data_IF_383460710434
#
_entry.id   IF_383460710434
#
_cell.length_a   1.000
_cell.length_b   1.000
_cell.length_c   1.000
_cell.angle_alpha   90.00
_cell.angle_beta   90.00
_cell.angle_gamma   90.00
#
_symmetry.space_group_name_H-M   'P 1'
#
loop_
_entity.id
_entity.type
_entity.pdbx_description
1 polymer ?
#
# COMPACT_ATOMS: atom_id res chain seq x y z
N UNK A 1 50.42 11.88 -86.30
CA UNK A 1 50.70 12.52 -85.02
C UNK A 1 51.23 11.48 -83.70
N UNK A 2 52.13 11.75 -83.65
CA UNK A 2 52.77 10.60 -82.40
C UNK A 2 52.68 11.53 -80.95
N UNK A 3 52.76 10.81 -79.70
CA UNK A 3 53.32 9.54 -79.13
C UNK A 3 52.55 9.45 -77.60
N UNK A 4 52.96 8.22 -77.34
CA UNK A 4 53.43 7.55 -75.57
C UNK A 4 51.84 7.54 -74.47
N UNK A 5 52.33 6.95 -73.72
CA UNK A 5 53.05 5.83 -72.78
C UNK A 5 52.15 5.38 -71.26
N UNK A 6 52.70 4.41 -71.15
CA UNK A 6 52.43 4.20 -69.14
C UNK A 6 51.47 3.94 -68.98
N UNK A 7 50.91 3.24 -67.91
CA UNK A 7 51.20 2.43 -66.59
C UNK A 7 50.42 1.21 -66.81
N UNK A 8 50.60 0.06 -66.04
CA UNK A 8 50.04 -1.25 -65.63
C UNK A 8 50.79 -1.12 -63.92
N UNK A 9 49.71 -1.56 -63.61
CA UNK A 9 49.84 -2.11 -61.87
C UNK A 9 48.27 -3.18 -61.81
N UNK A 10 48.37 -4.44 -61.11
CA UNK A 10 47.35 -5.14 -60.81
C UNK A 10 47.21 -5.20 -59.26
N UNK A 11 46.36 -5.72 -58.91
CA UNK A 11 45.75 -6.10 -57.69
C UNK A 11 44.05 -6.53 -57.62
N UNK A 12 44.43 -7.64 -57.55
CA UNK A 12 43.21 -8.48 -56.99
C UNK A 12 42.50 -8.20 -55.73
N UNK A 13 41.27 -8.32 -55.84
CA UNK A 13 40.35 -8.21 -54.31
C UNK A 13 39.29 -9.50 -54.76
N UNK A 14 39.28 -10.31 -53.77
CA UNK A 14 38.41 -11.69 -53.37
C UNK A 14 37.06 -11.33 -52.78
N UNK A 15 36.65 -11.98 -53.78
CA UNK A 15 35.25 -12.10 -53.00
C UNK A 15 34.61 -12.01 -52.07
N UNK A 16 33.77 -10.91 -51.39
CA UNK A 16 33.20 -10.50 -50.62
C UNK A 16 32.41 -11.67 -50.00
N UNK A 17 32.60 -12.64 -48.71
CA UNK A 17 31.40 -13.57 -48.26
C UNK A 17 30.86 -12.61 -47.62
N UNK A 18 29.10 -12.23 -47.32
CA UNK A 18 28.20 -11.58 -46.29
C UNK A 18 28.38 -12.88 -45.80
N UNK A 19 29.39 -12.27 -44.37
CA UNK A 19 28.77 -13.16 -43.30
C UNK A 19 27.54 -12.60 -42.66
N UNK A 20 26.53 -13.49 -42.17
CA UNK A 20 25.11 -13.20 -41.76
C UNK A 20 25.21 -12.60 -40.30
N UNK A 21 25.26 -11.24 -39.87
CA UNK A 21 25.16 -10.72 -38.54
C UNK A 21 23.89 -11.98 -37.54
N UNK A 22 24.20 -12.59 -36.83
CA UNK A 22 23.72 -13.17 -35.92
C UNK A 22 22.77 -12.31 -34.92
N UNK A 23 21.76 -12.00 -34.41
CA UNK A 23 21.17 -11.07 -33.49
C UNK A 23 21.70 -10.94 -32.12
N UNK A 24 22.34 -9.86 -32.00
CA UNK A 24 22.69 -9.52 -30.58
C UNK A 24 21.75 -10.39 -29.36
N UNK A 25 22.00 -11.52 -28.53
CA UNK A 25 20.65 -11.16 -27.43
C UNK A 25 21.08 -10.51 -26.41
N UNK A 26 19.82 -9.61 -26.78
CA UNK A 26 19.18 -8.67 -26.20
C UNK A 26 19.29 -8.97 -24.37
N UNK A 27 20.21 -8.61 -23.86
CA UNK A 27 20.77 -9.49 -22.42
C UNK A 27 20.01 -8.28 -21.52
N UNK A 28 18.72 -8.92 -21.14
CA UNK A 28 18.19 -8.24 -20.39
C UNK A 28 18.64 -7.81 -19.06
N UNK A 29 18.60 -6.65 -18.23
CA UNK A 29 18.93 -6.47 -17.18
C UNK A 29 18.60 -6.69 -16.02
N UNK A 30 19.55 -7.75 -15.63
CA UNK A 30 19.11 -8.59 -14.02
C UNK A 30 18.49 -8.28 -13.26
N UNK A 31 17.95 -6.92 -12.83
CA UNK A 31 16.61 -6.20 -12.52
C UNK A 31 15.63 -6.41 -12.98
N UNK A 32 15.26 -6.59 -14.33
CA UNK A 32 13.76 -6.33 -15.30
C UNK A 32 13.51 -8.26 -14.83
N UNK A 33 14.10 -8.63 -14.89
CA UNK A 33 13.99 -10.73 -14.83
C UNK A 33 14.23 -10.47 -13.28
N UNK A 34 14.51 -10.02 -12.08
CA UNK A 34 13.88 -9.65 -10.95
C UNK A 34 12.43 -9.33 -10.52
N UNK A 35 12.51 -8.25 -11.28
CA UNK A 35 10.90 -7.72 -11.38
C UNK A 35 10.11 -8.58 -11.81
N UNK A 36 10.30 -9.33 -13.48
CA UNK A 36 8.91 -10.34 -13.96
C UNK A 36 8.75 -11.12 -12.98
N UNK A 37 9.79 -11.55 -11.80
CA UNK A 37 9.80 -13.09 -11.32
C UNK A 37 9.41 -12.61 -10.28
N UNK A 38 8.89 -11.41 -9.14
CA UNK A 38 8.47 -10.98 -8.43
C UNK A 38 6.91 -10.50 -8.89
N UNK A 39 6.77 -9.91 -9.57
CA UNK A 39 5.01 -9.89 -10.42
C UNK A 39 4.79 -12.07 -10.54
N UNK A 40 5.12 -12.38 -10.92
CA UNK A 40 4.81 -14.27 -11.31
C UNK A 40 4.61 -14.81 -9.85
N UNK A 41 5.20 -14.43 -8.71
CA UNK A 41 4.98 -14.84 -7.83
C UNK A 41 4.25 -14.91 -6.97
N UNK A 42 3.45 -13.81 -6.90
CA UNK A 42 2.21 -13.15 -6.35
C UNK A 42 0.86 -14.26 -6.92
N UNK A 43 0.87 -14.97 -7.17
CA UNK A 43 -0.22 -16.28 -7.49
C UNK A 43 0.12 -17.44 -6.80
N UNK A 44 -0.01 -17.53 -5.97
CA UNK A 44 0.16 -18.98 -5.48
C UNK A 44 -1.46 -18.90 -4.49
N UNK A 45 -2.64 -19.55 -5.13
CA UNK A 45 -3.82 -19.39 -4.81
C UNK A 45 -3.55 -21.22 -3.67
N UNK A 46 -3.71 -20.87 -2.39
CA UNK A 46 -3.82 -22.35 -1.43
C UNK A 46 -5.25 -22.83 -2.10
N UNK A 47 -5.30 -24.35 -2.41
CA UNK A 47 -6.31 -24.64 -2.57
C UNK A 47 -7.29 -25.15 -1.10
N UNK A 48 -7.71 -24.40 -0.32
CA UNK A 48 -8.75 -24.59 0.87
C UNK A 48 -9.08 -26.29 0.98
N UNK A 49 -9.06 -26.88 1.20
CA UNK A 49 -9.39 -28.21 1.14
C UNK A 49 -10.95 -28.51 2.04
N UNK A 50 -11.71 -29.23 1.08
CA UNK A 50 -13.16 -28.43 2.09
C UNK A 50 -13.60 -30.10 2.53
N UNK A 51 -13.21 -30.07 3.60
CA UNK A 51 -13.69 -30.72 4.64
C UNK A 51 -15.26 -30.59 5.06
N UNK A 52 -16.39 -31.20 4.55
CA UNK A 52 -17.59 -31.29 4.79
C UNK A 52 -18.12 -32.85 5.82
N UNK A 53 -18.27 -32.72 6.35
CA UNK A 53 -18.74 -33.37 7.56
C UNK A 53 -20.04 -32.74 8.99
N UNK A 54 -20.92 -32.91 8.75
CA UNK A 54 -21.63 -32.71 10.05
C UNK A 54 -22.31 -31.11 10.15
N UNK A 55 -23.02 -30.72 9.16
CA UNK A 55 -24.06 -29.53 9.25
C UNK A 55 -24.64 -29.77 10.59
N UNK A 56 -25.43 -30.32 11.38
CA UNK A 56 -26.46 -30.11 11.94
C UNK A 56 -26.21 -30.01 13.44
N UNK A 57 -25.08 -30.92 14.49
CA UNK A 57 -24.47 -30.61 15.32
C UNK A 57 -23.62 -29.34 15.44
N UNK A 58 -22.64 -29.38 14.48
CA UNK A 58 -22.24 -27.85 14.34
C UNK A 58 -22.76 -26.44 14.14
N UNK A 59 -23.64 -26.69 13.36
CA UNK A 59 -25.21 -25.83 13.67
C UNK A 59 -25.80 -25.84 14.76
N UNK A 60 -26.18 -27.06 15.52
CA UNK A 60 -26.54 -26.20 16.69
C UNK A 60 -25.25 -26.16 17.76
N UNK A 61 -24.09 -26.27 17.89
CA UNK A 61 -23.04 -25.74 18.84
C UNK A 61 -23.04 -24.37 18.35
N UNK A 62 -22.76 -24.35 17.07
CA UNK A 62 -22.83 -22.63 17.24
C UNK A 62 -23.99 -21.92 16.91
N UNK A 63 -24.96 -22.55 16.90
CA UNK A 63 -26.43 -21.58 17.54
C UNK A 63 -26.06 -21.52 18.95
N UNK A 64 -26.32 -22.44 19.94
CA UNK A 64 -25.69 -22.29 21.52
C UNK A 64 -24.54 -21.47 21.97
N UNK A 65 -23.02 -21.58 21.28
CA UNK A 65 -22.42 -20.28 21.16
C UNK A 65 -22.74 -18.83 21.21
N UNK A 66 -23.57 -18.70 20.33
CA UNK A 66 -24.03 -17.48 19.89
C UNK A 66 -25.35 -17.09 20.75
N UNK A 67 -26.05 -17.83 21.30
CA UNK A 67 -27.11 -17.40 22.43
C UNK A 67 -25.87 -17.56 23.93
N UNK A 68 -25.27 -18.15 24.20
CA UNK A 68 -24.49 -17.45 25.37
C UNK A 68 -23.56 -16.76 25.16
N UNK A 69 -22.88 -16.43 23.78
CA UNK A 69 -22.05 -15.24 24.22
C UNK A 69 -23.34 -13.86 23.94
N UNK A 70 -24.59 -13.72 23.50
CA UNK A 70 -25.36 -12.63 23.50
C UNK A 70 -25.83 -12.13 25.09
N UNK A 71 -26.00 -13.60 25.51
CA UNK A 71 -26.18 -13.52 27.13
C UNK A 71 -25.16 -12.80 27.81
N UNK A 72 -23.87 -12.71 27.79
CA UNK A 72 -22.74 -12.56 28.37
C UNK A 72 -21.92 -11.12 28.37
N UNK A 73 -22.51 -10.83 27.35
CA UNK A 73 -22.12 -8.99 26.30
C UNK A 73 -22.90 -8.23 27.00
N UNK A 74 -24.21 -8.68 27.53
CA UNK A 74 -25.04 -7.54 28.27
C UNK A 74 -24.27 -6.82 29.30
N UNK A 75 -23.55 -7.49 30.20
CA UNK A 75 -22.62 -6.45 31.16
C UNK A 75 -21.87 -5.84 30.56
N UNK A 76 -20.72 -6.54 29.53
CA UNK A 76 -20.27 -5.45 28.42
C UNK A 76 -21.01 -4.02 28.48
N UNK A 77 -21.64 -3.92 27.91
CA UNK A 77 -22.67 -3.03 27.38
C UNK A 77 -23.32 -2.24 28.03
N UNK A 78 -23.86 -2.62 29.69
CA UNK A 78 -24.24 -2.37 30.75
C UNK A 78 -22.81 -1.24 31.40
N UNK A 79 -21.49 -2.05 31.48
CA UNK A 79 -21.08 -1.14 32.14
C UNK A 79 -20.47 0.34 31.15
N UNK A 80 -20.17 0.04 30.04
CA UNK A 80 -19.88 0.99 28.87
C UNK A 80 -20.97 1.69 29.31
N UNK A 81 -22.39 2.02 28.95
CA UNK A 81 -23.24 2.67 28.83
C UNK A 81 -23.56 3.58 30.03
N UNK A 82 -22.92 2.89 31.39
CA UNK A 82 -23.04 3.52 32.50
C UNK A 82 -21.98 4.34 33.05
N UNK A 83 -20.34 4.18 32.63
CA UNK A 83 -19.63 4.78 32.13
C UNK A 83 -19.73 6.09 31.19
N UNK A 84 -20.52 5.99 29.79
CA UNK A 84 -20.84 6.87 29.28
C UNK A 84 -21.82 8.04 29.30
N UNK A 85 -22.63 7.66 30.09
CA UNK A 85 -23.72 8.85 30.88
C UNK A 85 -23.01 9.93 32.04
N UNK A 86 -21.83 9.31 32.28
CA UNK A 86 -21.14 10.32 33.35
C UNK A 86 -20.20 10.74 32.61
N UNK A 87 -20.20 11.08 31.22
CA UNK A 87 -19.15 11.64 30.32
C UNK A 87 -19.21 13.11 30.01
N UNK A 88 -19.32 14.09 29.96
CA UNK A 88 -19.36 15.43 29.87
C UNK A 88 -19.45 16.05 28.04
N UNK A 89 -18.02 15.47 27.33
CA UNK A 89 -18.11 15.32 26.00
C UNK A 89 -17.18 14.50 25.42
N UNK A 90 -18.64 13.58 25.00
CA UNK A 90 -18.27 12.31 24.10
C UNK A 90 -17.63 12.20 23.20
N UNK A 91 -17.22 14.00 22.48
CA UNK A 91 -16.56 13.66 21.09
C UNK A 91 -15.23 13.78 21.23
N UNK A 92 -14.69 14.23 22.80
CA UNK A 92 -12.96 14.03 23.11
C UNK A 92 -12.61 13.05 23.14
N UNK A 93 -12.24 12.32 22.23
CA UNK A 93 -11.52 10.91 21.92
C UNK A 93 -10.42 10.81 23.23
N UNK A 94 -9.66 11.37 24.17
CA UNK A 94 -8.89 11.39 24.62
C UNK A 94 -9.62 11.22 26.29
N UNK A 95 -10.88 11.24 26.09
CA UNK A 95 -11.76 10.99 27.05
C UNK A 95 -12.47 10.30 27.77
N UNK A 96 -12.29 9.63 25.97
CA UNK A 96 -13.92 8.04 25.87
C UNK A 96 -12.98 7.43 25.60
N UNK A 97 -11.79 7.20 25.32
CA UNK A 97 -10.94 5.71 24.50
C UNK A 97 -11.07 4.72 25.89
N UNK A 98 -11.05 5.42 26.93
CA UNK A 98 -10.49 3.92 28.05
C UNK A 98 -12.24 3.25 27.69
N UNK A 99 -13.10 3.85 27.93
CA UNK A 99 -14.56 3.35 27.61
C UNK A 99 -14.24 2.04 26.82
N UNK A 100 -14.32 3.12 25.73
CA UNK A 100 -14.46 2.41 24.10
C UNK A 100 -13.73 1.09 23.85
N UNK A 101 -12.14 1.21 24.31
CA UNK A 101 -11.53 0.21 24.39
C UNK A 101 -11.80 -1.24 25.31
N UNK A 102 -12.61 -0.25 26.79
CA UNK A 102 -12.99 -1.51 27.45
C UNK A 102 -14.04 -2.50 26.59
N UNK A 103 -14.96 -1.86 26.57
CA UNK A 103 -15.99 -2.37 25.52
C UNK A 103 -15.78 -3.63 24.21
N UNK A 104 -14.80 -2.97 23.81
CA UNK A 104 -14.57 -3.82 22.56
C UNK A 104 -13.10 -4.96 22.91
N UNK A 105 -12.82 -4.80 24.38
CA UNK A 105 -12.02 -5.57 25.19
C UNK A 105 -13.06 -6.78 25.47
N UNK A 106 -14.01 -6.37 26.19
CA UNK A 106 -14.85 -7.15 26.72
C UNK A 106 -15.80 -8.12 26.11
N UNK A 107 -16.17 -7.71 24.84
CA UNK A 107 -16.85 -7.90 23.64
C UNK A 107 -15.88 -9.49 23.09
N UNK A 108 -14.63 -8.66 22.13
CA UNK A 108 -13.49 -9.43 21.96
C UNK A 108 -13.45 -10.94 23.17
N UNK A 109 -12.82 -10.77 24.21
CA UNK A 109 -12.77 -11.36 25.59
C UNK A 109 -13.99 -12.66 25.37
N UNK A 110 -15.09 -12.09 25.62
CA UNK A 110 -16.48 -12.98 25.56
C UNK A 110 -16.51 -13.73 23.95
N UNK A 111 -16.34 -13.25 22.82
CA UNK A 111 -16.29 -14.13 21.76
C UNK A 111 -15.22 -15.06 21.69
N UNK A 112 -14.38 -15.17 22.04
CA UNK A 112 -12.86 -15.46 22.62
C UNK A 112 -13.63 -16.81 23.39
N UNK A 113 -13.98 -16.44 23.83
CA UNK A 113 -14.59 -17.14 25.53
C UNK A 113 -15.72 -18.45 25.11
N UNK A 114 -16.52 -18.41 23.91
CA UNK A 114 -17.55 -18.87 23.51
C UNK A 114 -16.69 -19.05 21.87
N UNK A 115 -15.66 -19.32 21.65
CA UNK A 115 -15.27 -20.13 20.40
C UNK A 115 -15.59 -19.35 19.13
N UNK A 116 -16.18 -17.73 19.50
CA UNK A 116 -16.38 -17.33 18.03
C UNK A 116 -15.51 -16.28 17.90
N UNK A 117 -15.66 -15.93 16.19
CA UNK A 117 -14.57 -15.12 15.89
C UNK A 117 -15.24 -13.13 16.30
N UNK A 118 -14.06 -12.52 16.12
CA UNK A 118 -13.95 -11.12 16.39
C UNK A 118 -13.48 -10.35 15.36
N UNK A 119 -14.19 -9.39 14.70
CA UNK A 119 -15.69 -9.18 15.02
C UNK A 119 -16.75 -10.04 14.61
N UNK A 120 -18.07 -9.81 14.96
CA UNK A 120 -19.34 -10.93 14.88
C UNK A 120 -20.04 -9.68 14.66
N UNK A 121 -21.36 -10.38 14.10
CA UNK A 121 -22.49 -9.12 13.48
C UNK A 121 -22.94 -9.12 15.22
N UNK A 122 -23.02 -9.54 16.03
CA UNK A 122 -23.71 -9.24 17.60
C UNK A 122 -22.66 -7.90 17.79
N UNK A 123 -21.65 -8.06 18.02
CA UNK A 123 -20.24 -7.12 18.63
C UNK A 123 -20.28 -6.12 17.66
N UNK A 124 -20.59 -6.38 15.98
CA UNK A 124 -20.78 -5.20 15.07
C UNK A 124 -22.14 -4.11 15.64
N UNK A 125 -23.06 -5.16 15.85
CA UNK A 125 -24.38 -4.24 16.29
C UNK A 125 -23.98 -3.05 17.54
N UNK A 126 -23.76 -3.65 18.49
CA UNK A 126 -23.05 -3.03 19.78
C UNK A 126 -22.64 -2.06 20.10
N UNK A 127 -21.11 -2.10 18.74
CA UNK A 127 -20.31 -1.18 18.68
C UNK A 127 -21.13 0.37 17.47
N UNK A 128 -22.02 -0.45 16.29
CA UNK A 128 -23.03 1.02 15.73
C UNK A 128 -23.82 1.34 16.64
N UNK A 129 -24.49 0.61 17.98
CA UNK A 129 -25.12 1.18 19.02
C UNK A 129 -24.93 2.28 19.48
N UNK A 130 -23.50 2.39 20.11
CA UNK A 130 -22.10 3.20 20.68
C UNK A 130 -22.13 4.30 19.91
N UNK A 131 -22.25 4.51 18.64
CA UNK A 131 -22.02 5.41 17.44
C UNK A 131 -23.16 6.39 17.60
N UNK A 132 -24.19 5.53 17.49
CA UNK A 132 -25.09 6.02 17.03
C UNK A 132 -26.31 6.85 18.53
N UNK A 133 -25.66 6.61 19.56
CA UNK A 133 -25.67 6.92 21.12
C UNK A 133 -25.07 8.38 21.44
N UNK A 134 -23.75 7.92 21.03
CA UNK A 134 -22.80 8.54 21.86
C UNK A 134 -22.32 9.76 20.67
N UNK A 135 -21.80 9.35 19.94
CA UNK A 135 -21.13 10.28 18.84
C UNK A 135 -21.77 10.54 17.19
N UNK A 136 -23.29 10.87 17.50
CA UNK A 136 -24.14 11.03 15.98
C UNK A 136 -24.16 12.26 15.74
N UNK A 137 -23.01 13.49 16.74
CA UNK A 137 -23.48 14.74 16.43
C UNK A 137 -21.66 15.27 17.05
N UNK A 138 -21.06 14.16 16.58
CA UNK A 138 -19.64 14.39 16.44
C UNK A 138 -18.73 14.41 15.20
N UNK A 139 -18.54 15.81 14.95
CA UNK A 139 -17.91 16.09 13.72
C UNK A 139 -16.36 15.85 13.51
N UNK A 140 -16.00 14.62 12.36
CA UNK A 140 -14.92 13.81 12.47
C UNK A 140 -13.41 15.01 11.87
N UNK A 141 -12.63 14.90 12.35
CA UNK A 141 -11.67 15.92 12.99
C UNK A 141 -11.19 15.88 11.43
N UNK A 142 -10.56 16.97 10.29
CA UNK A 142 -10.39 16.15 9.21
C UNK A 142 -8.92 15.09 9.44
N UNK A 143 -8.43 13.75 8.78
CA UNK A 143 -7.10 13.23 8.91
C UNK A 143 -6.37 14.20 8.47
N UNK A 144 -5.58 14.54 9.35
CA UNK A 144 -4.27 15.87 9.63
C UNK A 144 -3.13 14.88 8.12
N UNK A 145 -3.17 13.62 8.47
CA UNK A 145 -2.36 13.05 7.49
C UNK A 145 -3.16 12.64 6.18
N UNK A 146 -3.77 13.50 5.44
CA UNK A 146 -4.22 13.79 4.14
C UNK A 146 -3.36 14.19 3.29
N UNK A 147 -2.64 13.47 1.80
CA UNK A 147 -1.94 13.72 0.81
C UNK A 147 -2.31 15.10 0.14
N UNK A 148 -1.41 15.95 0.35
CA UNK A 148 -1.77 17.30 -0.79
C UNK A 148 -2.62 17.02 -1.92
N UNK A 149 -3.34 17.84 -2.28
CA UNK A 149 -3.82 17.72 -3.74
C UNK A 149 -2.67 17.77 -4.68
N UNK A 150 -2.87 16.66 -5.93
CA UNK A 150 -2.30 16.12 -6.61
C UNK A 150 -1.23 17.17 -7.24
N UNK A 151 -1.73 18.18 -8.03
CA UNK A 151 -1.45 19.44 -8.18
C UNK A 151 -0.64 20.65 -7.26
N UNK A 152 -0.78 20.84 -5.64
CA UNK A 152 0.37 20.44 -5.16
C UNK A 152 1.71 20.02 -4.69
N UNK A 153 1.23 18.84 -4.94
CA UNK A 153 2.22 17.60 -4.63
C UNK A 153 3.29 17.48 -5.59
N UNK A 154 2.85 17.57 -6.77
CA UNK A 154 3.51 17.96 -8.05
C UNK A 154 4.12 19.08 -8.55
N UNK A 155 4.04 20.03 -7.65
CA UNK A 155 4.33 21.54 -7.46
C UNK A 155 5.74 21.50 -7.22
N UNK A 156 5.28 21.18 -6.19
CA UNK A 156 6.39 20.29 -4.72
C UNK A 156 7.75 19.62 -4.96
N UNK A 157 6.99 18.48 -5.84
CA UNK A 157 8.37 18.14 -6.78
C UNK A 157 9.03 18.53 -7.90
N UNK A 158 8.36 19.43 -8.72
CA UNK A 158 9.04 19.88 -9.48
C UNK A 158 9.64 20.94 -9.35
N UNK A 159 9.43 21.79 -8.46
CA UNK A 159 10.21 23.08 -7.83
C UNK A 159 11.47 22.67 -7.56
N UNK A 160 11.86 21.61 -7.05
CA UNK A 160 13.39 20.98 -6.60
C UNK A 160 14.14 20.86 -8.05
N UNK A 161 13.38 19.62 -8.99
CA UNK A 161 13.62 19.14 -9.85
C UNK A 161 14.19 20.30 -10.64
N UNK A 162 13.68 21.54 -11.04
CA UNK A 162 14.00 22.22 -11.55
C UNK A 162 14.51 23.27 -11.07
N UNK A 163 14.80 23.60 -9.92
CA UNK A 163 15.61 24.53 -8.75
C UNK A 163 17.31 24.05 -9.00
N UNK A 164 17.74 23.24 -8.69
CA UNK A 164 18.46 22.08 -8.83
C UNK A 164 19.42 22.72 -9.89
N UNK A 165 19.25 22.25 -11.28
CA UNK A 165 19.74 22.88 -12.49
C UNK A 165 20.18 24.41 -12.80
N UNK A 166 19.02 24.88 -12.11
CA UNK A 166 18.88 26.37 -12.32
C UNK A 166 20.19 26.94 -11.21
N UNK A 167 19.98 26.57 -10.11
CA UNK A 167 21.45 26.64 -9.52
C UNK A 167 22.91 26.31 -10.00
N UNK A 168 23.21 25.04 -10.29
CA UNK A 168 24.32 24.30 -11.00
C UNK A 168 24.85 25.18 -12.45
N UNK A 169 23.87 25.66 -13.00
CA UNK A 169 23.93 26.23 -14.06
C UNK A 169 24.78 27.71 -13.80
N UNK A 170 23.86 28.31 -12.36
CA UNK A 170 24.69 29.53 -12.08
C UNK A 170 26.43 29.52 -11.55
N UNK A 171 26.15 28.94 -10.49
CA UNK A 171 27.77 27.90 -10.03
C UNK A 171 28.84 28.24 -11.12
N UNK A 172 28.26 26.94 -12.05
CA UNK A 172 29.52 26.94 -12.96
C UNK A 172 29.98 28.09 -14.15
N UNK A 173 29.03 29.25 -14.05
CA UNK A 173 28.66 30.48 -15.28
C UNK A 173 29.97 30.92 -14.07
N UNK A 174 29.16 31.73 -13.05
CA UNK A 174 30.25 32.36 -12.59
C UNK A 174 31.42 31.66 -11.64
N UNK A 175 31.67 30.64 -11.82
CA UNK A 175 33.21 30.00 -11.44
C UNK A 175 33.94 30.72 -12.89
N UNK A 176 33.64 29.86 -14.07
CA UNK A 176 34.50 30.98 -15.42
C UNK A 176 34.60 32.07 -15.75
N UNK A 177 33.77 33.03 -14.65
CA UNK A 177 34.05 34.40 -15.24
C UNK A 177 35.17 35.01 -14.01
N UNK A 178 35.29 33.80 -12.76
CA UNK A 178 36.56 33.97 -11.80
C UNK A 178 37.92 34.07 -12.60
N UNK A 179 38.24 33.11 -13.16
CA UNK A 179 38.80 32.10 -13.94
C UNK A 179 39.66 33.31 -15.29
N UNK A 180 38.52 34.25 -15.70
CA UNK A 180 38.33 35.21 -16.66
C UNK A 180 39.57 36.30 -15.95
N UNK A 181 39.34 36.78 -14.65
CA UNK A 181 40.20 37.46 -14.20
C UNK A 181 41.48 37.26 -13.12
N UNK A 182 42.18 36.14 -13.60
CA UNK A 182 43.65 35.41 -12.78
C UNK A 182 44.59 35.71 -14.30
#
# INVERSE_FOLDING_TARGET
>A
MAPLRVERAPGGSQLAVTSAQRPAALRLPPLLLLLLLLLLGAVSTSPESLNQSHPTEDSLLSKGKMEDYETNVLPCWYYYKTSMDSVKDWCNWTLISRYYSNLRYCLEYEADKFGLGFPNPLAESIILEAHLIHFANCSLVQPTFSDPPEDVLLAMIIAPICLIPFLVTLVVWRSKDGDAQA
#
